data_IF_539808576767
#
_entry.id   IF_539808576767
#
_cell.length_a   1.000
_cell.length_b   1.000
_cell.length_c   1.000
_cell.angle_alpha   90.00
_cell.angle_beta   90.00
_cell.angle_gamma   90.00
#
_symmetry.space_group_name_H-M   'P 1'
#
loop_
_entity.id
_entity.type
_entity.pdbx_description
1 polymer ?
#
# COMPACT_ATOMS: atom_id res chain seq x y z
N UNK A 1 -41.40 -44.37 -43.29
CA UNK A 1 -42.36 -44.54 -43.46
C UNK A 1 -43.01 -44.92 -41.89
N UNK A 2 -43.10 -45.20 -40.55
CA UNK A 2 -43.61 -45.59 -39.62
C UNK A 2 -42.67 -45.42 -38.11
N UNK A 3 -41.55 -44.41 -38.23
CA UNK A 3 -40.80 -44.40 -37.00
C UNK A 3 -40.40 -42.81 -36.59
N UNK A 4 -41.46 -42.16 -37.49
CA UNK A 4 -41.17 -40.28 -37.75
C UNK A 4 -42.23 -39.81 -36.85
N UNK A 5 -43.64 -40.50 -36.46
CA UNK A 5 -44.76 -40.40 -35.91
C UNK A 5 -44.85 -40.16 -34.37
N UNK A 6 -43.93 -41.19 -33.79
CA UNK A 6 -43.60 -40.94 -32.59
C UNK A 6 -42.92 -40.27 -31.75
N UNK A 7 -41.99 -39.42 -32.47
CA UNK A 7 -41.28 -38.06 -31.93
C UNK A 7 -42.15 -37.02 -31.13
N UNK A 8 -42.97 -36.93 -32.94
CA UNK A 8 -44.14 -35.47 -32.23
C UNK A 8 -45.15 -35.61 -31.62
N UNK A 9 -45.67 -36.43 -30.86
CA UNK A 9 -46.40 -36.75 -29.81
C UNK A 9 -45.99 -36.14 -28.55
N UNK A 10 -44.63 -36.82 -28.13
CA UNK A 10 -43.80 -36.64 -26.72
C UNK A 10 -43.69 -34.60 -26.67
N UNK A 11 -43.56 -34.01 -27.88
CA UNK A 11 -43.10 -32.78 -28.06
C UNK A 11 -44.38 -31.49 -27.75
N UNK A 12 -45.59 -32.44 -27.81
CA UNK A 12 -46.73 -31.64 -27.18
C UNK A 12 -47.01 -31.48 -25.99
N UNK A 13 -46.49 -32.65 -25.01
CA UNK A 13 -46.78 -32.96 -24.13
C UNK A 13 -46.40 -31.88 -22.92
N UNK A 14 -44.72 -31.41 -22.78
CA UNK A 14 -44.46 -30.72 -22.19
C UNK A 14 -44.41 -29.29 -22.43
N UNK A 15 -44.88 -28.76 -23.28
CA UNK A 15 -45.20 -27.29 -23.41
C UNK A 15 -46.46 -27.06 -22.69
N UNK A 16 -47.53 -27.61 -22.43
CA UNK A 16 -48.62 -27.51 -21.57
C UNK A 16 -48.90 -27.82 -19.81
N UNK A 17 -47.23 -28.20 -19.66
CA UNK A 17 -46.83 -28.20 -18.36
C UNK A 17 -46.69 -26.62 -17.93
N UNK A 18 -45.98 -25.51 -18.77
CA UNK A 18 -45.04 -24.41 -18.28
C UNK A 18 -46.03 -23.42 -18.22
N UNK A 19 -47.48 -23.35 -19.44
CA UNK A 19 -47.67 -22.33 -19.25
C UNK A 19 -49.14 -22.51 -17.89
N UNK A 20 -48.85 -23.22 -17.44
CA UNK A 20 -49.93 -22.92 -15.97
C UNK A 20 -48.98 -22.75 -14.98
N UNK A 21 -47.80 -22.16 -14.74
CA UNK A 21 -47.07 -21.55 -13.70
C UNK A 21 -46.54 -20.50 -13.59
N UNK A 22 -46.87 -20.08 -14.66
CA UNK A 22 -46.66 -18.15 -14.85
C UNK A 22 -47.84 -17.73 -15.27
N UNK A 23 -49.47 -17.86 -14.67
CA UNK A 23 -50.59 -16.95 -14.86
C UNK A 23 -50.82 -17.05 -13.29
N UNK A 24 -50.43 -17.17 -12.06
CA UNK A 24 -50.66 -17.50 -10.75
C UNK A 24 -50.35 -16.66 -10.08
N UNK A 25 -49.09 -15.49 -11.18
CA UNK A 25 -48.20 -14.48 -10.04
C UNK A 25 -48.70 -13.56 -10.43
N UNK A 26 -49.04 -13.05 -10.95
CA UNK A 26 -49.77 -11.20 -11.50
C UNK A 26 -51.05 -11.04 -11.04
N UNK A 27 -52.15 -11.95 -10.73
CA UNK A 27 -53.22 -10.94 -10.14
C UNK A 27 -53.21 -11.17 -8.24
N UNK A 28 -51.99 -11.22 -7.73
CA UNK A 28 -51.59 -10.77 -6.47
C UNK A 28 -51.24 -9.41 -6.38
N UNK A 29 -50.97 -8.77 -7.26
CA UNK A 29 -50.67 -7.07 -6.82
C UNK A 29 -51.63 -6.87 -7.29
N UNK A 30 -52.98 -6.73 -7.47
CA UNK A 30 -54.20 -5.37 -8.15
C UNK A 30 -55.36 -5.75 -7.15
N UNK A 31 -55.44 -6.22 -5.97
CA UNK A 31 -56.30 -6.04 -5.32
C UNK A 31 -55.87 -5.96 -3.62
N UNK A 32 -54.72 -4.94 -3.01
CA UNK A 32 -55.14 -4.08 -2.14
C UNK A 32 -54.94 -2.33 -2.49
N UNK A 33 -56.50 -1.51 -2.70
CA UNK A 33 -55.85 -0.51 -3.23
C UNK A 33 -57.60 -0.46 -2.52
N UNK A 34 -57.59 0.74 -1.34
CA UNK A 34 -59.36 0.97 -0.57
C UNK A 34 -59.64 0.43 0.72
N UNK A 35 -59.40 0.92 1.36
CA UNK A 35 -59.41 0.99 2.86
C UNK A 35 -59.18 1.94 3.74
N UNK A 36 -59.55 2.96 4.00
CA UNK A 36 -59.43 3.94 5.48
C UNK A 36 -59.45 3.80 6.27
N UNK A 37 -58.70 4.83 7.61
CA UNK A 37 -59.26 4.75 8.54
C UNK A 37 -58.28 3.94 9.80
N UNK A 38 -57.77 4.51 10.79
CA UNK A 38 -57.57 5.80 11.72
C UNK A 38 -55.99 6.08 11.86
N UNK A 39 -55.60 7.03 12.08
CA UNK A 39 -54.32 7.67 12.60
C UNK A 39 -54.47 7.92 14.37
N UNK A 40 -53.62 6.65 14.64
CA UNK A 40 -52.37 6.33 16.06
C UNK A 40 -51.60 7.76 15.97
N UNK A 41 -51.78 8.78 16.42
CA UNK A 41 -50.42 9.47 16.86
C UNK A 41 -49.38 8.97 17.89
N UNK A 42 -48.37 8.79 17.35
CA UNK A 42 -47.20 8.95 17.96
C UNK A 42 -46.37 9.74 18.14
N UNK A 43 -45.40 10.86 18.87
CA UNK A 43 -45.21 11.98 18.45
C UNK A 43 -44.09 12.38 17.31
N UNK A 44 -44.12 13.13 16.93
CA UNK A 44 -42.89 13.94 16.20
C UNK A 44 -41.82 14.41 17.02
N UNK A 45 -41.00 13.36 16.94
CA UNK A 45 -39.38 14.10 17.88
C UNK A 45 -38.73 14.36 16.96
N UNK A 46 -38.78 16.15 17.23
CA UNK A 46 -38.65 17.32 16.55
C UNK A 46 -37.05 16.99 15.93
N UNK A 47 -36.34 16.54 14.58
CA UNK A 47 -35.08 17.06 13.73
C UNK A 47 -35.01 18.18 13.27
N UNK A 48 -35.05 18.62 14.66
CA UNK A 48 -34.34 20.22 14.47
C UNK A 48 -33.24 20.42 15.69
N UNK A 49 -31.77 19.68 15.32
CA UNK A 49 -30.60 19.99 16.11
C UNK A 49 -29.46 19.14 15.31
N UNK A 50 -29.39 18.73 14.44
CA UNK A 50 -28.13 17.95 13.62
C UNK A 50 -27.18 19.38 12.23
N UNK A 51 -27.87 20.70 12.36
CA UNK A 51 -27.48 21.95 11.88
C UNK A 51 -26.39 22.40 13.15
N UNK A 52 -26.83 22.63 14.41
CA UNK A 52 -26.28 23.64 15.20
C UNK A 52 -24.52 23.17 15.81
N UNK A 53 -24.66 21.69 15.30
CA UNK A 53 -23.68 21.22 16.21
C UNK A 53 -22.43 20.96 15.40
N UNK A 54 -22.33 21.58 14.39
CA UNK A 54 -21.10 21.84 13.20
C UNK A 54 -20.54 23.34 13.77
N UNK A 55 -21.24 23.83 14.27
CA UNK A 55 -21.21 25.32 14.30
C UNK A 55 -19.80 25.79 15.93
N UNK A 56 -20.18 24.56 16.62
CA UNK A 56 -19.48 24.54 18.06
C UNK A 56 -18.05 23.59 18.51
N UNK A 57 -17.20 24.03 18.89
CA UNK A 57 -15.92 23.38 19.09
C UNK A 57 -16.05 21.52 20.36
N UNK A 58 -15.92 20.38 19.98
CA UNK A 58 -15.91 19.67 20.80
C UNK A 58 -15.81 19.87 22.20
N UNK A 59 -14.03 20.64 22.28
CA UNK A 59 -13.88 20.93 23.53
C UNK A 59 -13.71 22.36 23.40
N UNK A 60 -13.05 23.19 24.75
CA UNK A 60 -13.05 24.78 24.58
C UNK A 60 -11.17 25.17 23.81
N UNK A 61 -10.39 24.25 23.41
CA UNK A 61 -9.29 24.22 23.56
C UNK A 61 -8.41 23.06 22.81
N UNK A 62 -8.29 23.09 21.74
CA UNK A 62 -7.65 22.34 20.62
C UNK A 62 -7.88 22.36 19.39
N UNK A 63 -7.15 21.16 18.47
CA UNK A 63 -7.65 21.15 17.25
C UNK A 63 -8.36 19.97 16.66
N UNK A 64 -9.63 19.84 16.33
CA UNK A 64 -9.93 19.21 15.86
C UNK A 64 -10.49 18.64 14.34
N UNK A 65 -10.97 17.35 14.04
CA UNK A 65 -10.60 17.48 12.11
C UNK A 65 -12.16 17.73 11.83
N UNK A 66 -11.95 18.36 10.45
CA UNK A 66 -13.31 18.47 9.52
C UNK A 66 -13.90 17.09 9.69
N UNK A 67 -15.65 17.40 9.65
CA UNK A 67 -16.47 15.95 9.28
C UNK A 67 -16.08 15.20 7.81
N UNK A 68 -15.93 16.14 6.35
CA UNK A 68 -16.01 15.78 5.51
C UNK A 68 -14.65 16.33 4.78
N UNK A 69 -13.98 16.81 5.07
CA UNK A 69 -12.69 16.69 4.47
C UNK A 69 -10.89 16.77 5.19
N UNK A 70 -10.33 15.66 4.84
CA UNK A 70 -9.37 15.10 5.25
C UNK A 70 -8.52 15.97 5.71
N UNK A 71 -7.79 17.11 4.61
CA UNK A 71 -6.87 18.42 5.20
C UNK A 71 -7.20 19.61 5.69
N UNK A 72 -8.63 19.60 6.59
CA UNK A 72 -9.22 20.83 7.04
C UNK A 72 -9.21 20.31 8.10
N UNK A 73 -9.34 21.22 9.12
CA UNK A 73 -9.45 21.17 10.70
C UNK A 73 -9.85 22.41 11.08
N UNK A 74 -10.34 22.76 12.81
CA UNK A 74 -10.81 23.57 13.21
C UNK A 74 -9.57 23.92 14.72
N UNK A 75 -9.20 25.09 14.78
CA UNK A 75 -7.92 25.14 15.65
C UNK A 75 -9.57 25.85 16.75
N UNK A 76 -9.75 25.12 17.79
CA UNK A 76 -10.97 25.87 18.66
C UNK A 76 -9.65 26.64 20.03
N UNK A 77 -10.41 27.78 20.46
CA UNK A 77 -9.85 28.90 21.68
C UNK A 77 -11.30 29.02 22.25
N UNK A 78 -11.29 28.74 23.19
CA UNK A 78 -12.23 29.25 24.11
C UNK A 78 -13.56 29.23 23.59
N UNK A 79 -13.75 27.95 23.06
CA UNK A 79 -14.92 27.63 22.36
C UNK A 79 -15.02 28.63 21.01
N UNK A 80 -13.99 29.31 20.48
CA UNK A 80 -14.35 30.14 18.92
C UNK A 80 -13.48 28.94 17.92
N UNK A 81 -14.23 28.43 16.89
CA UNK A 81 -13.77 28.01 15.92
C UNK A 81 -12.50 29.14 15.26
N UNK A 82 -11.49 28.60 14.50
CA UNK A 82 -10.57 28.90 13.41
C UNK A 82 -10.56 27.81 12.30
N UNK A 83 -10.97 27.91 11.32
CA UNK A 83 -10.83 27.18 10.26
C UNK A 83 -9.54 26.87 9.87
N UNK A 84 -8.79 25.66 9.17
CA UNK A 84 -7.37 25.94 9.12
C UNK A 84 -7.52 24.91 8.11
N UNK A 85 -6.40 25.09 7.47
CA UNK A 85 -6.17 23.72 6.32
C UNK A 85 -4.84 23.55 6.44
N UNK A 86 -4.42 22.49 6.26
CA UNK A 86 -3.29 21.35 5.98
C UNK A 86 -2.61 22.07 4.94
N UNK A 87 -1.01 22.24 4.26
CA UNK A 87 -0.54 22.16 3.36
C UNK A 87 -1.06 21.64 2.41
N UNK A 88 -0.98 21.86 1.02
CA UNK A 88 -1.64 20.58 0.10
C UNK A 88 -0.72 19.54 -0.08
N UNK A 89 -1.30 18.62 0.10
CA UNK A 89 -0.69 17.03 0.45
C UNK A 89 -0.77 16.48 1.19
N UNK A 90 -0.52 17.36 2.47
CA UNK A 90 -0.66 17.22 4.46
C UNK A 90 -2.67 16.99 4.14
N UNK A 91 -2.69 15.42 5.42
CA UNK A 91 -3.99 15.83 6.11
C UNK A 91 -3.47 16.18 7.40
N UNK A 92 -5.03 16.74 8.35
CA UNK A 92 -4.41 16.34 9.50
C UNK A 92 -4.50 15.48 10.03
N UNK A 93 -3.76 15.51 10.79
CA UNK A 93 -3.70 14.04 12.36
C UNK A 93 -4.14 14.39 13.57
N UNK A 94 -5.25 13.60 13.54
CA UNK A 94 -6.02 13.59 14.99
C UNK A 94 -5.76 13.05 16.45
N UNK A 95 -4.81 12.20 16.20
CA UNK A 95 -4.44 11.30 16.61
C UNK A 95 -4.19 12.33 18.56
N UNK A 96 -3.66 13.41 18.50
CA UNK A 96 -3.35 14.38 19.92
C UNK A 96 -4.09 15.81 19.36
N UNK A 97 -5.31 16.07 20.47
CA UNK A 97 -6.12 17.78 19.99
C UNK A 97 -5.26 18.50 20.49
N UNK A 98 -4.37 18.28 20.83
CA UNK A 98 -3.09 19.71 21.79
C UNK A 98 -2.47 19.83 21.10
N UNK A 99 -1.84 19.01 19.65
CA UNK A 99 -1.04 19.26 18.96
C UNK A 99 -1.49 19.56 17.42
N UNK A 100 -1.40 20.93 16.71
CA UNK A 100 -1.61 21.17 15.65
C UNK A 100 -1.06 19.99 14.74
N UNK A 101 -1.25 19.46 13.94
CA UNK A 101 -0.58 18.06 13.36
C UNK A 101 -1.04 18.12 11.47
N UNK A 102 -0.06 17.83 11.08
CA UNK A 102 -0.71 17.99 9.74
C UNK A 102 0.74 16.49 9.17
N UNK A 103 0.05 15.18 8.59
CA UNK A 103 0.99 14.45 8.33
C UNK A 103 0.86 13.92 6.69
N UNK A 104 1.50 13.31 6.30
CA UNK A 104 1.13 12.37 5.28
C UNK A 104 0.25 11.40 5.13
N UNK A 105 -0.32 11.16 3.91
CA UNK A 105 -1.67 10.70 4.25
C UNK A 105 -1.66 8.92 4.57
N UNK A 106 -0.18 8.74 4.45
CA UNK A 106 -0.12 7.24 4.57
C UNK A 106 -0.10 7.36 6.48
N UNK A 107 -0.69 6.28 6.65
CA UNK A 107 -1.41 5.67 8.31
C UNK A 107 -2.39 6.87 8.63
N UNK A 108 -3.04 7.75 8.28
CA UNK A 108 -4.37 8.31 8.76
C UNK A 108 -5.48 7.93 8.12
N UNK A 109 -6.79 7.84 8.85
CA UNK A 109 -7.51 7.21 8.34
C UNK A 109 -8.46 8.39 7.88
N UNK A 110 -8.69 8.81 6.10
CA UNK A 110 -9.08 9.81 5.48
C UNK A 110 -10.31 9.04 5.07
N UNK A 111 -11.24 8.00 5.71
CA UNK A 111 -11.90 7.22 5.04
C UNK A 111 -13.44 7.93 5.50
N UNK A 112 -13.41 8.83 6.42
CA UNK A 112 -14.76 8.66 6.34
C UNK A 112 -14.95 10.50 5.99
N UNK A 113 -13.97 11.23 6.09
CA UNK A 113 -13.60 12.72 5.85
C UNK A 113 -12.61 12.71 3.93
N UNK A 114 -13.14 12.13 3.09
CA UNK A 114 -12.09 11.66 1.62
C UNK A 114 -11.94 13.15 1.37
N UNK A 115 -12.92 14.07 1.09
CA UNK A 115 -12.65 15.91 0.45
C UNK A 115 -11.33 16.19 0.74
N UNK A 116 -10.76 16.67 -0.07
CA UNK A 116 -9.07 17.42 0.56
C UNK A 116 -9.81 18.93 -0.56
N UNK A 117 -8.29 19.94 -0.35
CA UNK A 117 -8.09 21.10 -0.97
C UNK A 117 -8.17 21.23 -2.52
N UNK A 118 -8.32 21.62 -3.36
CA UNK A 118 -7.82 21.60 -4.89
C UNK A 118 -6.30 21.70 -4.78
N UNK A 119 -5.96 20.85 -5.69
CA UNK A 119 -4.47 20.23 -6.01
C UNK A 119 -3.72 21.53 -6.51
N UNK A 120 -2.38 21.99 -5.91
CA UNK A 120 -1.76 23.13 -6.03
C UNK A 120 -0.66 22.23 -7.29
N UNK A 121 -0.69 21.93 -8.36
CA UNK A 121 0.73 21.25 -8.97
C UNK A 121 1.95 21.76 -9.52
N UNK A 122 2.70 21.29 -9.81
CA UNK A 122 3.87 22.01 -9.63
C UNK A 122 5.19 20.82 -10.57
N UNK A 123 6.09 21.02 -11.17
CA UNK A 123 6.98 19.81 -11.96
C UNK A 123 7.04 18.37 -11.18
N UNK A 124 6.68 17.43 -11.74
CA UNK A 124 7.05 16.07 -10.95
C UNK A 124 6.33 16.01 -9.36
N UNK A 125 5.33 16.88 -9.58
CA UNK A 125 4.58 16.99 -7.83
C UNK A 125 3.13 17.68 -8.10
N UNK A 126 2.03 16.39 -8.77
CA UNK A 126 0.55 16.51 -8.02
C UNK A 126 -0.11 17.50 -7.29
N UNK A 127 0.93 17.33 -6.21
CA UNK A 127 0.52 18.33 -4.50
C UNK A 127 1.67 18.78 -4.15
N UNK A 128 1.91 19.80 -3.63
CA UNK A 128 2.91 20.65 -2.99
C UNK A 128 3.88 19.91 -2.02
N UNK A 129 3.01 18.55 -1.62
CA UNK A 129 3.65 17.85 -0.54
C UNK A 129 3.19 16.64 -1.08
N UNK A 130 4.28 15.65 -0.95
CA UNK A 130 3.95 14.36 -1.16
C UNK A 130 5.00 12.91 -1.88
N UNK A 131 5.17 12.15 -1.62
CA UNK A 131 5.28 10.76 -2.16
C UNK A 131 4.76 10.77 -3.56
N UNK A 132 4.80 10.35 -5.21
CA UNK A 132 5.12 10.65 -6.69
C UNK A 132 5.31 9.62 -7.09
N UNK A 133 4.69 8.73 -8.16
CA UNK A 133 5.52 7.83 -8.91
C UNK A 133 6.15 8.52 -9.66
N UNK A 134 6.99 8.15 -10.40
CA UNK A 134 7.52 8.94 -11.87
C UNK A 134 6.57 8.36 -13.05
N UNK A 135 6.74 9.66 -14.24
CA UNK A 135 5.25 9.89 -14.82
C UNK A 135 5.48 8.79 -15.58
N UNK A 136 6.78 8.08 -15.98
CA UNK A 136 7.04 6.90 -17.03
C UNK A 136 6.27 5.74 -16.37
N UNK A 137 4.85 5.25 -16.67
CA UNK A 137 4.35 3.96 -15.78
C UNK A 137 5.32 2.84 -15.78
N UNK A 138 6.40 2.67 -16.58
CA UNK A 138 7.58 1.70 -17.30
C UNK A 138 8.67 1.90 -16.01
N UNK A 139 9.14 2.72 -15.39
CA UNK A 139 9.72 3.50 -14.39
C UNK A 139 9.13 3.08 -12.86
N UNK A 140 9.32 1.69 -12.60
CA UNK A 140 8.58 1.32 -10.98
C UNK A 140 9.21 1.49 -10.17
N UNK A 141 10.78 1.76 -9.92
CA UNK A 141 11.75 1.97 -9.05
C UNK A 141 11.69 3.29 -8.05
N UNK A 142 11.32 4.50 -9.19
CA UNK A 142 11.75 5.66 -8.92
C UNK A 142 10.34 6.71 -8.94
N UNK A 143 10.69 7.40 -8.00
CA UNK A 143 9.32 8.03 -7.11
C UNK A 143 10.22 9.86 -7.06
N UNK A 144 9.19 10.62 -6.40
CA UNK A 144 9.74 12.03 -6.27
C UNK A 144 8.98 12.04 -5.01
N UNK A 145 9.86 12.68 -4.09
CA UNK A 145 9.56 13.66 -3.04
C UNK A 145 9.40 14.58 -2.86
N UNK A 146 7.68 15.49 -2.67
CA UNK A 146 8.38 16.60 -2.76
C UNK A 146 7.85 17.42 -1.53
N UNK A 147 8.26 18.89 -1.30
CA UNK A 147 8.40 19.96 -0.45
C UNK A 147 7.96 20.95 -0.63
N UNK A 148 6.88 21.84 -0.71
CA UNK A 148 6.30 23.18 -0.67
C UNK A 148 6.61 23.10 -2.95
N UNK A 149 6.15 21.82 -3.75
CA UNK A 149 6.44 21.81 -4.66
C UNK A 149 7.87 21.77 -5.34
N UNK A 150 9.12 21.59 -4.82
CA UNK A 150 10.11 20.96 -5.16
C UNK A 150 10.25 19.45 -4.97
N UNK A 151 10.91 18.92 -5.69
CA UNK A 151 10.98 17.24 -5.64
C UNK A 151 12.57 16.94 -5.54
N UNK A 152 12.68 15.79 -4.82
CA UNK A 152 13.55 14.96 -5.03
C UNK A 152 13.59 13.75 -5.82
N UNK A 153 13.75 13.12 -6.58
CA UNK A 153 14.13 12.07 -7.23
C UNK A 153 14.57 11.22 -6.71
N UNK A 154 13.77 10.00 -5.98
CA UNK A 154 14.56 8.68 -5.07
C UNK A 154 14.44 7.79 -6.09
N UNK A 155 15.47 6.64 -6.08
CA UNK A 155 15.60 5.79 -6.44
C UNK A 155 15.45 4.49 -5.41
N UNK A 156 13.89 3.82 -5.46
CA UNK A 156 14.16 2.62 -4.43
C UNK A 156 15.35 1.35 -4.65
N UNK A 157 15.60 0.82 -3.65
CA UNK A 157 16.64 -0.21 -3.64
C UNK A 157 16.03 -1.38 -4.46
N UNK A 158 17.09 -2.14 -5.24
CA UNK A 158 17.02 -3.09 -6.00
C UNK A 158 16.17 -4.24 -5.86
N UNK A 159 15.56 -4.40 -6.77
CA UNK A 159 14.61 -5.22 -6.48
C UNK A 159 12.68 -4.59 -6.05
N UNK A 160 12.45 -3.35 -5.58
CA UNK A 160 11.93 -3.30 -4.59
C UNK A 160 10.68 -2.19 -5.81
N UNK A 161 9.67 -2.00 -5.66
CA UNK A 161 8.80 -1.05 -6.83
C UNK A 161 8.20 -0.08 -5.65
N UNK A 162 7.97 1.28 -6.06
CA UNK A 162 7.23 2.33 -5.58
C UNK A 162 6.25 2.10 -5.16
N UNK A 163 5.39 1.96 -4.44
CA UNK A 163 3.86 1.87 -4.02
C UNK A 163 3.01 3.07 -3.17
N UNK A 164 2.54 3.65 -4.19
CA UNK A 164 1.85 4.98 -4.25
C UNK A 164 0.71 4.83 -3.10
N UNK A 165 0.00 3.75 -2.59
CA UNK A 165 -0.83 2.99 -1.37
C UNK A 165 0.27 3.53 -0.23
N UNK A 166 1.11 3.25 -0.08
CA UNK A 166 1.84 3.15 1.46
C UNK A 166 2.90 4.25 1.53
N UNK A 167 3.50 4.68 -0.17
CA UNK A 167 4.40 5.95 0.56
C UNK A 167 5.69 5.00 0.22
N UNK A 168 6.10 3.75 0.20
CA UNK A 168 7.25 3.43 0.38
C UNK A 168 7.56 2.49 -0.60
N UNK A 169 8.89 1.84 -1.02
CA UNK A 169 9.23 0.83 -1.63
C UNK A 169 8.82 -0.38 -0.92
N UNK A 170 8.12 -1.18 -1.92
CA UNK A 170 7.67 -2.39 -1.51
C UNK A 170 7.92 -3.74 -2.58
N UNK A 171 8.04 -4.77 -2.15
CA UNK A 171 7.89 -5.96 -3.10
C UNK A 171 7.06 -5.75 -4.47
N UNK A 172 7.32 -6.18 -5.64
CA UNK A 172 6.59 -6.08 -6.37
C UNK A 172 5.04 -6.59 -6.57
N UNK A 173 4.91 -7.67 -5.89
CA UNK A 173 3.52 -8.46 -5.61
C UNK A 173 2.81 -7.54 -4.73
N UNK A 174 3.37 -7.05 -3.63
CA UNK A 174 2.80 -6.32 -2.29
C UNK A 174 2.62 -4.54 -3.03
N UNK A 175 3.40 -4.08 -3.66
CA UNK A 175 3.70 -2.52 -4.39
C UNK A 175 1.72 -2.96 -5.12
N UNK A 176 1.87 -3.62 -5.71
CA UNK A 176 0.61 -3.79 -6.61
C UNK A 176 0.51 -2.94 -7.65
N UNK A 177 1.19 -2.26 -8.14
CA UNK A 177 1.60 -1.19 -9.26
C UNK A 177 1.54 -1.97 -10.60
N UNK A 178 0.79 -1.06 -11.60
CA UNK A 178 0.37 -2.20 -12.95
C UNK A 178 1.43 -2.49 -13.78
N UNK A 179 1.90 -2.81 -13.97
CA UNK A 179 2.76 -3.51 -14.95
C UNK A 179 4.16 -3.69 -14.18
N UNK A 180 4.45 -3.42 -12.88
CA UNK A 180 5.11 -3.21 -12.36
C UNK A 180 5.45 -5.41 -11.34
N UNK A 181 4.52 -6.38 -11.50
CA UNK A 181 4.82 -7.14 -11.08
C UNK A 181 5.95 -8.04 -11.06
N UNK A 182 6.38 -8.89 -10.72
CA UNK A 182 7.71 -9.24 -10.33
C UNK A 182 8.16 -10.12 -11.75
N UNK A 183 7.29 -11.10 -12.04
CA UNK A 183 7.99 -11.62 -13.33
C UNK A 183 7.96 -11.06 -14.72
N UNK A 184 7.24 -9.58 -14.71
CA UNK A 184 7.20 -8.63 -15.62
C UNK A 184 8.80 -8.10 -15.30
N UNK A 185 9.40 -7.73 -14.06
CA UNK A 185 10.15 -6.59 -14.18
C UNK A 185 11.64 -7.34 -14.18
N UNK A 186 11.35 -8.94 -13.50
CA UNK A 186 12.79 -9.52 -13.40
C UNK A 186 12.93 -10.77 -14.64
N UNK A 187 12.06 -10.81 -15.45
CA UNK A 187 12.06 -12.25 -16.49
C UNK A 187 12.40 -13.22 -16.18
N UNK A 188 12.16 -13.85 -14.48
CA UNK A 188 12.64 -14.77 -14.28
C UNK A 188 11.14 -15.62 -13.85
N UNK A 189 11.42 -17.12 -14.00
CA UNK A 189 10.14 -17.63 -13.73
C UNK A 189 10.92 -18.94 -12.84
N UNK A 190 9.63 -18.70 -11.16
CA UNK A 190 10.40 -19.63 -10.11
C UNK A 190 9.99 -20.92 -10.67
N UNK A 191 11.35 -22.21 -10.17
CA UNK A 191 10.96 -23.40 -11.02
C UNK A 191 10.30 -24.24 -10.12
N UNK A 192 9.41 -24.55 -10.90
CA UNK A 192 8.75 -25.95 -10.04
C UNK A 192 9.06 -26.57 -8.99
N UNK A 193 8.78 -26.53 -7.79
CA UNK A 193 8.91 -28.13 -6.82
C UNK A 193 7.43 -28.06 -5.86
N UNK A 194 7.47 -29.31 -5.31
CA UNK A 194 6.30 -30.00 -4.39
C UNK A 194 6.28 -28.74 -3.22
N UNK A 195 5.23 -28.61 -2.83
CA UNK A 195 4.65 -28.10 -1.85
C UNK A 195 5.24 -27.98 -0.32
N UNK A 196 6.34 -29.40 -0.32
CA UNK A 196 7.24 -28.96 1.17
C UNK A 196 8.51 -28.19 1.09
N UNK A 197 9.10 -27.82 -0.35
CA UNK A 197 9.80 -27.40 -0.87
C UNK A 197 9.45 -25.67 -1.28
N UNK A 198 8.22 -25.44 -1.89
CA UNK A 198 7.50 -24.37 -2.11
C UNK A 198 7.71 -23.82 -0.59
N UNK A 199 7.03 -24.22 0.68
CA UNK A 199 6.74 -23.82 1.58
C UNK A 199 8.18 -23.15 2.62
N UNK A 200 9.42 -23.85 2.04
CA UNK A 200 10.72 -22.99 2.47
C UNK A 200 10.57 -22.03 1.67
N UNK A 201 10.53 -21.36 0.39
CA UNK A 201 10.35 -20.23 0.33
C UNK A 201 12.36 -20.17 -1.18
N UNK A 202 12.47 -21.60 -1.71
CA UNK A 202 13.36 -21.80 -2.29
C UNK A 202 14.12 -20.70 -2.87
N UNK A 203 15.36 -20.50 -3.16
CA UNK A 203 16.25 -19.78 -3.74
C UNK A 203 17.34 -19.98 -4.90
N UNK A 204 17.19 -19.22 -6.04
CA UNK A 204 18.25 -19.55 -7.16
C UNK A 204 19.30 -18.47 -7.61
N UNK A 205 19.79 -18.71 -8.59
CA UNK A 205 21.06 -17.67 -8.82
C UNK A 205 20.51 -16.82 -9.45
N UNK A 206 20.59 -15.51 -9.60
CA UNK A 206 20.40 -14.96 -10.74
C UNK A 206 22.15 -15.07 -12.15
N UNK A 207 21.54 -14.96 -13.32
CA UNK A 207 22.29 -15.71 -14.10
C UNK A 207 23.28 -14.99 -14.55
N UNK A 208 22.43 -13.94 -14.57
CA UNK A 208 23.21 -12.35 -15.50
C UNK A 208 24.13 -11.53 -14.21
N UNK A 209 23.84 -12.02 -13.20
CA UNK A 209 24.14 -11.08 -12.02
C UNK A 209 24.75 -11.67 -10.74
N UNK A 210 25.71 -11.82 -10.28
CA UNK A 210 26.50 -13.12 -9.62
C UNK A 210 26.07 -12.70 -7.95
N UNK A 211 25.88 -10.90 -8.01
CA UNK A 211 25.33 -10.47 -6.65
C UNK A 211 23.93 -10.78 -6.36
N UNK A 212 22.71 -11.21 -7.34
CA UNK A 212 21.68 -11.34 -6.89
C UNK A 212 21.14 -12.59 -7.03
N UNK A 213 20.42 -13.07 -6.67
CA UNK A 213 19.33 -14.29 -6.11
C UNK A 213 17.91 -14.15 -6.50
N UNK A 214 16.88 -15.19 -6.70
CA UNK A 214 15.60 -14.59 -6.61
C UNK A 214 15.34 -15.91 -5.30
N UNK A 215 14.27 -15.13 -4.55
CA UNK A 215 13.65 -15.88 -3.53
C UNK A 215 12.30 -16.48 -4.14
N UNK A 216 11.91 -17.56 -4.38
CA UNK A 216 10.62 -17.53 -4.41
C UNK A 216 9.62 -17.62 -3.60
N UNK A 217 8.78 -17.11 -3.38
CA UNK A 217 7.97 -16.98 -2.50
C UNK A 217 6.58 -18.02 -2.15
N UNK A 218 6.60 -18.91 -2.03
CA UNK A 218 5.41 -19.99 -1.79
C UNK A 218 5.97 -20.78 -3.72
N UNK A 219 7.22 -20.59 -3.80
CA UNK A 219 7.71 -21.55 -5.36
C UNK A 219 7.31 -20.83 -6.63
N UNK A 220 6.31 -19.41 -6.05
CA UNK A 220 5.31 -18.80 -7.30
C UNK A 220 6.28 -17.74 -7.66
N UNK A 221 6.42 -16.88 -6.24
CA UNK A 221 6.51 -15.34 -6.96
C UNK A 221 8.23 -15.30 -6.37
N UNK A 222 8.56 -14.50 -7.83
CA UNK A 222 10.17 -14.04 -7.19
C UNK A 222 9.96 -12.66 -6.98
N UNK A 223 10.73 -12.78 -5.41
CA UNK A 223 11.69 -11.39 -5.15
C UNK A 223 13.27 -11.52 -5.53
N UNK A 224 13.55 -10.47 -5.87
CA UNK A 224 14.92 -10.31 -6.07
C UNK A 224 15.64 -10.02 -5.28
N UNK A 225 16.84 -10.17 -4.83
CA UNK A 225 17.54 -10.14 -3.46
C UNK A 225 19.04 -9.79 -3.70
N UNK A 226 19.76 -9.25 -3.04
CA UNK A 226 21.29 -8.95 -3.88
C UNK A 226 22.20 -9.31 -2.14
N UNK A 227 23.23 -10.07 -2.54
CA UNK A 227 23.96 -10.62 -1.37
C UNK A 227 25.22 -8.45 -1.43
N UNK A 228 25.82 -8.95 -0.41
CA UNK A 228 26.87 -7.67 -0.07
C UNK A 228 27.47 -7.42 -1.31
N UNK A 229 27.78 -5.97 -1.32
CA UNK A 229 29.04 -5.75 -2.23
C UNK A 229 30.16 -6.62 -1.79
N UNK A 230 30.44 -7.42 -2.92
CA UNK A 230 31.94 -8.09 -3.18
C UNK A 230 31.34 -9.67 -2.94
N UNK A 231 29.82 -9.97 -2.62
CA UNK A 231 29.49 -11.02 -2.39
C UNK A 231 29.24 -11.86 -3.50
N UNK A 232 29.03 -12.88 -3.70
CA UNK A 232 27.84 -13.81 -4.77
C UNK A 232 27.06 -14.79 -4.17
N UNK A 233 25.87 -15.19 -4.89
CA UNK A 233 25.04 -15.95 -4.34
C UNK A 233 25.84 -17.50 -4.58
N UNK A 234 25.68 -18.66 -3.54
CA UNK A 234 26.44 -19.42 -4.09
C UNK A 234 25.13 -20.40 -3.97
N UNK A 235 24.93 -21.27 -5.13
CA UNK A 235 23.48 -22.21 -5.23
C UNK A 235 23.72 -23.11 -4.71
N UNK A 236 25.04 -24.21 -4.50
CA UNK A 236 25.41 -25.22 -3.70
C UNK A 236 24.84 -25.07 -1.98
N UNK A 237 25.03 -24.00 -1.57
CA UNK A 237 25.05 -23.67 -0.17
C UNK A 237 23.66 -23.29 0.21
N UNK A 238 22.95 -22.72 -0.90
CA UNK A 238 22.23 -21.53 -0.98
C UNK A 238 22.38 -20.17 0.02
N UNK A 239 23.69 -19.90 0.12
CA UNK A 239 23.89 -18.55 0.37
C UNK A 239 24.66 -17.44 -0.11
N UNK A 240 24.89 -16.56 0.46
CA UNK A 240 25.99 -15.60 0.02
C UNK A 240 27.33 -15.87 0.51
N UNK A 241 28.41 -16.25 -0.27
CA UNK A 241 29.77 -16.02 0.06
C UNK A 241 30.79 -15.34 -0.84
N UNK A 242 31.87 -14.95 -0.21
CA UNK A 242 32.60 -14.09 -1.01
C UNK A 242 32.71 -14.62 -2.76
N UNK A 243 32.81 -13.91 -4.11
CA UNK A 243 32.33 -13.90 -4.86
C UNK A 243 34.07 -15.08 -5.78
N UNK A 244 35.13 -14.60 -5.26
CA UNK A 244 35.95 -15.55 -5.21
C UNK A 244 36.12 -17.14 -4.66
N UNK A 245 34.94 -17.38 -4.06
CA UNK A 245 35.04 -18.91 -3.56
C UNK A 245 34.27 -19.33 -4.53
N UNK A 246 33.54 -18.64 -5.35
CA UNK A 246 32.47 -19.23 -6.51
C UNK A 246 32.80 -19.61 -7.63
N UNK A 247 33.55 -20.42 -8.38
CA UNK A 247 33.87 -20.80 -9.45
C UNK A 247 33.65 -20.00 -10.32
N UNK A 248 31.92 -20.43 -10.64
CA UNK A 248 31.22 -19.46 -11.64
C UNK A 248 31.25 -17.67 -11.67
N UNK A 249 31.78 -16.90 -10.51
CA UNK A 249 31.46 -15.59 -10.33
C UNK A 249 32.89 -15.09 -9.51
N UNK A 250 34.14 -16.18 -9.74
CA UNK A 250 35.04 -15.53 -8.80
C UNK A 250 35.96 -14.33 -9.90
N UNK A 251 35.55 -14.01 -11.02
CA UNK A 251 36.23 -13.02 -11.62
C UNK A 251 34.86 -11.75 -11.62
N UNK A 252 33.93 -11.86 -10.73
CA UNK A 252 32.92 -10.85 -11.13
C UNK A 252 33.23 -9.52 -10.30
N UNK A 253 33.33 -9.33 -10.13
CA UNK A 253 33.67 -8.25 -9.33
C UNK A 253 35.45 -7.55 -10.25
N UNK A 254 36.25 -7.78 -10.85
CA UNK A 254 37.24 -7.56 -11.27
C UNK A 254 37.17 -6.50 -12.16
N UNK A 255 35.97 -5.99 -12.86
CA UNK A 255 35.81 -4.63 -13.74
C UNK A 255 35.49 -3.64 -12.53
N UNK A 256 34.59 -4.30 -11.57
CA UNK A 256 33.88 -2.91 -10.66
C UNK A 256 34.55 -2.53 -9.49
N UNK A 257 35.57 -3.41 -8.69
CA UNK A 257 36.47 -3.13 -7.67
C UNK A 257 38.03 -3.54 -7.78
N UNK A 258 38.53 -2.95 -7.42
CA UNK A 258 40.08 -3.21 -7.12
C UNK A 258 40.19 -4.25 -6.64
N UNK A 259 41.15 -5.25 -6.57
CA UNK A 259 41.88 -6.59 -5.31
C UNK A 259 41.83 -6.00 -3.75
N UNK A 260 42.34 -4.75 -3.53
CA UNK A 260 42.44 -4.20 -2.68
C UNK A 260 41.04 -3.99 -2.00
N UNK A 261 40.53 -2.92 -2.54
CA UNK A 261 39.06 -2.63 -2.00
C UNK A 261 38.09 -4.36 -1.89
N UNK A 262 38.39 -5.32 -2.66
CA UNK A 262 37.45 -6.70 -3.00
C UNK A 262 37.97 -6.94 -1.27
N UNK A 263 39.57 -6.66 -0.83
CA UNK A 263 40.16 -7.33 0.31
C UNK A 263 39.53 -6.74 1.60
N UNK A 264 39.34 -5.28 1.72
CA UNK A 264 38.82 -4.50 2.56
C UNK A 264 37.41 -4.83 2.85
N UNK A 265 36.89 -5.46 1.74
CA UNK A 265 35.31 -5.68 2.55
C UNK A 265 35.16 -7.09 2.96
N UNK A 266 36.20 -8.11 2.67
CA UNK A 266 35.99 -9.25 3.59
C UNK A 266 37.09 -9.24 4.62
N UNK A 267 37.98 -8.65 5.06
CA UNK A 267 38.81 -7.79 5.93
C UNK A 267 38.64 -6.23 6.36
N UNK A 268 37.53 -6.11 7.06
CA UNK A 268 37.44 -4.59 7.20
C UNK A 268 38.71 -4.72 8.28
N UNK A 269 39.45 -3.20 7.92
CA UNK A 269 40.49 -2.52 9.33
C UNK A 269 39.81 -1.90 10.56
N UNK A 270 40.75 -2.37 11.53
CA UNK A 270 39.68 -2.36 12.97
C UNK A 270 39.31 -0.78 13.01
N UNK A 271 37.95 -0.63 13.48
CA UNK A 271 37.33 0.75 13.33
C UNK A 271 38.20 1.32 14.32
N UNK A 272 38.07 2.90 13.95
CA UNK A 272 39.26 4.03 15.02
C UNK A 272 38.61 4.09 16.81
N UNK A 273 39.39 3.70 17.43
CA UNK A 273 38.41 4.02 19.03
C UNK A 273 38.28 5.07 19.24
N UNK A 274 36.31 5.57 19.32
CA UNK A 274 36.15 6.92 19.64
C UNK A 274 37.34 7.48 20.47
N UNK A 275 38.11 8.48 20.06
CA UNK A 275 39.12 9.32 21.43
C UNK A 275 37.85 9.84 22.15
N UNK A 276 37.91 9.48 23.49
CA UNK A 276 36.91 9.54 24.46
C UNK A 276 36.51 11.52 24.80
N UNK A 277 35.42 11.63 24.64
CA UNK A 277 34.68 13.06 25.13
C UNK A 277 34.77 12.98 26.26
N UNK A 278 34.78 13.94 27.24
CA UNK A 278 34.55 13.81 28.70
C UNK A 278 33.22 13.03 29.04
N UNK A 279 33.51 11.99 30.09
CA UNK A 279 32.75 11.32 30.59
C UNK A 279 31.69 12.26 31.28
N UNK A 280 30.25 12.53 30.87
CA UNK A 280 29.42 13.11 31.69
C UNK A 280 29.32 11.86 33.15
N UNK A 281 29.87 12.46 34.56
CA UNK A 281 29.75 12.13 35.69
C UNK A 281 28.47 11.98 35.63
N UNK A 282 27.48 10.66 35.66
CA UNK A 282 25.99 10.69 36.11
C UNK A 282 25.91 11.38 37.59
N UNK A 283 25.09 12.65 37.75
CA UNK A 283 25.06 12.88 39.12
C UNK A 283 23.99 11.57 39.99
N UNK A 284 24.48 11.90 41.05
CA UNK A 284 23.59 11.23 42.30
C UNK A 284 22.46 11.80 42.40
N UNK A 285 21.14 11.34 42.12
CA UNK A 285 19.97 11.43 42.50
C UNK A 285 20.11 11.43 43.82
N UNK A 286 19.09 12.86 44.74
CA UNK A 286 18.94 12.83 46.30
C UNK A 286 18.09 12.26 46.41
N UNK A 287 17.85 11.59 47.86
CA UNK A 287 16.63 10.79 48.40
C UNK A 287 16.19 11.43 48.85
N UNK A 288 14.74 12.16 48.66
CA UNK A 288 13.45 12.07 49.45
C UNK A 288 12.36 11.70 49.05
#
# INVERSE_FOLDING_TARGET
MKTEILLLLICLGAVTALTRKQEAAEQSRRKVASATTPKKQEPEEEYEDDEELLDQCPEPNGYFPDAEQCDKYYDCRDGKITDKLCPDGLVFNDFSPQHEKCDLPFGIDCTKRPKLQKPQPSPHCPRMHGYFAHEDPRNCNTFYYCVEGKFNMITCPDGLVFSEKTGICNWPDEAQKKGCGSRELFNFTCPKVNESVAATHPRYPDTEDCQYFYVCVNGEIPRRSGCKLGQAFDERSGKCDWARKIPECKDWYKDQLTDEELDALENPPPKPKPIGGPSRRKGSRPSV
#
